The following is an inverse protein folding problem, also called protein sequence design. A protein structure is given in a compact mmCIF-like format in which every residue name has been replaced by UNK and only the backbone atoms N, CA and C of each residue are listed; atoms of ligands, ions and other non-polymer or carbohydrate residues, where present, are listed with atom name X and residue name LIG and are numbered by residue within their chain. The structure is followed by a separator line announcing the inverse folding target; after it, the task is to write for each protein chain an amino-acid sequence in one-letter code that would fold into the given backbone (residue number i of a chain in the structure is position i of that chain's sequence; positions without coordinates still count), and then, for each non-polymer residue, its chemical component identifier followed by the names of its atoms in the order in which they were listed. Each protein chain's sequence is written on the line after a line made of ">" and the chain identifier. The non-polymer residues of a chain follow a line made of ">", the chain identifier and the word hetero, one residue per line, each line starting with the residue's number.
data_IF_552586495961
#
_entry.id   IF_552586495961
#
_cell.length_a   1.000
_cell.length_b   1.000
_cell.length_c   1.000
_cell.angle_alpha   90.00
_cell.angle_beta   90.00
_cell.angle_gamma   90.00
#
_symmetry.space_group_name_H-M   'P 1'
#
loop_
_entity.id
_entity.type
_entity.pdbx_description
1 polymer ?
#
# COMPACT_ATOMS: atom_id res chain seq x y z
N UNK A 1 -1.22 13.71 -12.60
CA UNK A 1 -2.85 13.41 -12.75
C UNK A 1 -3.59 13.81 -11.52
N UNK A 2 -4.67 14.57 -12.06
CA UNK A 2 -6.01 14.53 -10.87
C UNK A 2 -6.55 13.48 -11.11
N UNK A 3 -7.66 13.48 -9.74
CA UNK A 3 -8.45 12.23 -9.62
C UNK A 3 -9.32 11.95 -10.41
N UNK A 4 -10.04 13.42 -11.11
CA UNK A 4 -10.88 13.08 -12.49
C UNK A 4 -10.27 12.67 -13.05
N UNK A 5 -8.93 12.57 -13.70
CA UNK A 5 -8.49 12.38 -14.92
C UNK A 5 -7.89 10.51 -14.72
N UNK A 6 -7.58 10.39 -13.31
CA UNK A 6 -7.30 9.17 -13.07
C UNK A 6 -8.72 7.93 -13.58
N UNK A 7 -9.83 8.71 -12.74
CA UNK A 7 -11.33 8.23 -12.76
C UNK A 7 -11.28 8.12 -14.46
N UNK A 8 -11.55 8.82 -14.72
CA UNK A 8 -11.38 8.74 -16.89
C UNK A 8 -10.57 7.91 -16.99
N UNK A 9 -9.46 7.47 -16.59
CA UNK A 9 -7.95 6.62 -17.17
C UNK A 9 -8.78 5.17 -17.22
N UNK A 10 -9.12 5.00 -15.95
CA UNK A 10 -9.62 3.60 -15.27
C UNK A 10 -11.19 3.07 -15.63
N UNK A 11 -12.11 4.36 -16.46
CA UNK A 11 -13.50 4.16 -17.05
C UNK A 11 -12.88 3.62 -18.61
N UNK A 12 -11.36 3.51 -18.87
CA UNK A 12 -11.20 3.06 -20.22
C UNK A 12 -11.56 1.06 -20.25
N UNK A 13 -11.81 0.19 -21.05
CA UNK A 13 -11.92 -0.99 -21.23
C UNK A 13 -10.68 -1.53 -20.65
N UNK A 14 -9.59 -1.64 -20.89
CA UNK A 14 -8.39 -2.19 -21.02
C UNK A 14 -8.05 -1.84 -19.55
N UNK A 15 -8.62 -1.59 -18.32
CA UNK A 15 -8.11 -0.70 -17.19
C UNK A 15 -9.12 -1.50 -16.53
N UNK A 16 -10.49 -2.83 -17.00
CA UNK A 16 -11.12 -3.32 -16.09
C UNK A 16 -10.50 -4.36 -15.14
N UNK A 17 -11.22 -4.52 -14.28
CA UNK A 17 -10.03 -5.36 -13.13
C UNK A 17 -10.16 -6.88 -13.69
N UNK A 18 -9.07 -7.64 -14.02
CA UNK A 18 -8.68 -8.94 -13.83
C UNK A 18 -9.53 -9.43 -12.77
N UNK A 19 -10.28 -10.60 -13.19
CA UNK A 19 -10.92 -11.55 -12.43
C UNK A 19 -9.36 -11.92 -11.87
N UNK A 20 -9.37 -12.32 -10.36
CA UNK A 20 -8.39 -13.23 -10.07
C UNK A 20 -8.84 -14.78 -10.17
N UNK A 21 -8.46 -15.57 -11.22
CA UNK A 21 -8.75 -16.40 -11.74
C UNK A 21 -8.44 -17.53 -10.72
N UNK A 22 -9.29 -17.98 -9.83
CA UNK A 22 -9.44 -19.17 -9.25
C UNK A 22 -9.17 -20.72 -10.12
N UNK A 23 -7.81 -21.01 -10.65
CA UNK A 23 -7.46 -22.30 -11.58
C UNK A 23 -7.82 -22.55 -10.92
N UNK A 24 -8.64 -24.27 -11.70
CA UNK A 24 -9.01 -25.48 -10.61
C UNK A 24 -7.57 -26.06 -10.45
N UNK A 25 -7.42 -25.64 -9.32
CA UNK A 25 -5.87 -26.25 -8.07
C UNK A 25 -6.70 -27.26 -7.90
N UNK A 26 -5.54 -28.59 -7.24
CA UNK A 26 -6.05 -29.21 -6.45
C UNK A 26 -5.79 -29.11 -5.18
N UNK A 27 -6.33 -29.59 -4.10
CA UNK A 27 -5.96 -29.10 -2.38
C UNK A 27 -4.34 -28.85 -2.45
N UNK A 28 -3.19 -29.57 -2.86
CA UNK A 28 -2.35 -29.88 -2.26
C UNK A 28 -1.34 -28.05 -3.18
N UNK A 29 -2.09 -28.04 -4.43
CA UNK A 29 -1.16 -26.98 -5.49
C UNK A 29 -2.05 -25.45 -4.70
N UNK A 30 -3.59 -25.76 -4.22
CA UNK A 30 -3.93 -24.29 -3.50
C UNK A 30 -3.06 -23.62 -2.50
N UNK A 31 -3.27 -24.81 -1.32
CA UNK A 31 -2.21 -24.61 -0.14
C UNK A 31 -1.17 -24.36 -0.58
N UNK A 32 0.05 -24.90 -1.33
CA UNK A 32 0.77 -24.46 -1.62
C UNK A 32 1.29 -22.70 -2.24
N UNK A 33 -0.19 -22.80 -3.08
CA UNK A 33 -0.18 -21.46 -3.94
C UNK A 33 -0.27 -20.42 -2.77
N UNK A 34 -1.18 -20.78 -1.79
CA UNK A 34 -1.38 -20.07 -0.45
C UNK A 34 -0.21 -19.45 0.70
N UNK A 35 0.49 -20.52 0.46
CA UNK A 35 2.17 -20.60 1.32
C UNK A 35 3.17 -19.78 0.53
N UNK A 36 3.23 -19.29 -0.45
CA UNK A 36 3.91 -18.64 -1.52
C UNK A 36 3.10 -17.42 -1.22
N UNK A 37 1.78 -17.11 -1.35
CA UNK A 37 1.51 -15.37 -1.39
C UNK A 37 1.59 -15.07 0.19
N UNK A 38 1.97 -15.90 1.36
CA UNK A 38 2.37 -15.43 2.33
C UNK A 38 3.71 -14.99 2.48
N UNK A 39 4.55 -15.40 2.02
CA UNK A 39 6.38 -15.34 1.90
C UNK A 39 6.12 -13.59 1.80
N UNK A 40 7.32 -13.15 2.74
CA UNK A 40 6.97 -11.60 3.07
C UNK A 40 7.89 -11.21 2.29
N UNK A 41 8.67 -11.57 1.66
CA UNK A 41 9.42 -11.09 0.52
C UNK A 41 9.21 -10.29 -0.60
N UNK A 42 7.75 -10.36 -0.47
CA UNK A 42 7.04 -9.32 -1.80
C UNK A 42 6.69 -7.89 -1.37
N UNK A 43 6.59 -7.69 -0.20
CA UNK A 43 5.57 -6.35 0.55
C UNK A 43 6.46 -5.38 -0.63
N UNK A 44 7.91 -5.21 -0.24
CA UNK A 44 8.58 -3.81 -0.48
C UNK A 44 8.47 -3.81 -2.10
N UNK A 45 8.81 -4.87 -2.45
CA UNK A 45 9.43 -4.84 -4.27
C UNK A 45 7.87 -4.67 -4.63
N UNK A 46 6.42 -4.64 -4.02
CA UNK A 46 5.54 -4.66 -5.29
C UNK A 46 5.14 -3.16 -5.22
N UNK A 47 5.05 -2.27 -4.41
CA UNK A 47 5.11 -0.83 -4.89
C UNK A 47 6.03 -0.51 -5.04
N UNK A 48 6.72 -0.28 -4.95
CA UNK A 48 8.74 -0.11 -5.88
C UNK A 48 7.83 -0.30 -7.50
N UNK A 49 7.78 -1.76 -7.93
CA UNK A 49 7.40 -2.15 -9.42
C UNK A 49 6.13 -1.13 -9.58
N UNK A 50 5.11 -0.39 -9.01
CA UNK A 50 4.10 0.14 -9.61
C UNK A 50 4.52 1.27 -9.57
N UNK A 51 5.10 2.32 -8.83
CA UNK A 51 5.63 3.05 -8.79
C UNK A 51 6.83 3.27 -9.78
N UNK A 52 7.81 2.45 -10.18
CA UNK A 52 8.46 2.19 -11.36
C UNK A 52 8.00 1.55 -13.24
N UNK A 53 6.63 1.47 -13.32
CA UNK A 53 5.66 1.30 -13.87
C UNK A 53 5.06 2.17 -14.52
N UNK A 54 4.79 3.30 -12.97
CA UNK A 54 3.59 4.56 -13.54
C UNK A 54 4.93 5.37 -13.89
N UNK A 55 6.26 5.47 -13.76
CA UNK A 55 7.25 6.29 -14.21
C UNK A 55 7.95 5.90 -15.89
N UNK A 56 7.79 4.79 -16.00
CA UNK A 56 8.06 4.05 -17.21
C UNK A 56 6.98 4.63 -18.14
N UNK A 57 5.64 4.16 -18.16
CA UNK A 57 4.64 4.55 -18.92
C UNK A 57 4.09 5.80 -18.66
N UNK A 58 4.48 6.75 -18.06
CA UNK A 58 3.51 8.13 -17.66
C UNK A 58 2.55 7.96 -17.54
N UNK A 59 1.91 6.86 -16.76
CA UNK A 59 0.84 6.78 -16.56
C UNK A 59 0.56 4.95 -15.14
N UNK A 60 -1.04 5.43 -14.95
CA UNK A 60 -1.16 4.05 -14.00
C UNK A 60 -1.18 3.02 -15.27
N UNK A 61 -0.20 1.67 -14.78
CA UNK A 61 -0.34 0.63 -15.43
C UNK A 61 -1.72 0.15 -15.30
N UNK A 62 -2.18 -0.78 -16.24
CA UNK A 62 -3.39 -1.53 -16.24
C UNK A 62 -3.16 -2.85 -15.25
N UNK A 63 -4.52 -3.47 -15.00
CA UNK A 63 -3.55 -4.58 -13.76
C UNK A 63 -3.15 -5.41 -14.77
N UNK A 64 -3.16 -5.99 -15.39
CA UNK A 64 -2.52 -6.62 -16.57
C UNK A 64 -0.91 -6.56 -16.63
N UNK A 65 -0.33 -5.00 -16.74
CA UNK A 65 0.82 -5.03 -17.50
C UNK A 65 1.58 -5.17 -15.88
N UNK A 66 0.94 -4.52 -14.89
CA UNK A 66 1.79 -4.73 -13.36
C UNK A 66 1.63 -6.50 -12.86
N UNK A 67 0.66 -7.04 -13.38
CA UNK A 67 0.42 -8.47 -12.92
C UNK A 67 2.03 -9.06 -13.95
N UNK A 68 1.98 -8.80 -15.13
CA UNK A 68 3.24 -9.30 -16.32
C UNK A 68 4.42 -8.95 -15.92
N UNK A 69 4.20 -7.69 -15.49
CA UNK A 69 6.13 -7.41 -14.99
C UNK A 69 6.59 -8.05 -13.92
N UNK A 70 5.33 -8.31 -13.01
CA UNK A 70 6.21 -8.90 -11.46
C UNK A 70 6.37 -10.67 -11.86
N UNK A 71 5.19 -10.64 -12.72
CA UNK A 71 5.89 -12.08 -12.90
C UNK A 71 6.92 -12.54 -13.57
N UNK A 72 7.47 -11.97 -14.68
CA UNK A 72 8.99 -11.44 -15.28
C UNK A 72 10.16 -11.25 -14.47
N UNK A 73 9.91 -10.35 -13.44
CA UNK A 73 11.03 -9.89 -12.19
C UNK A 73 10.96 -11.71 -11.60
N UNK A 74 10.10 -12.26 -10.88
CA UNK A 74 9.99 -13.23 -10.45
C UNK A 74 10.38 -14.11 -10.90
N UNK A 75 10.12 -14.42 -12.35
CA UNK A 75 10.87 -15.60 -12.97
C UNK A 75 12.58 -15.42 -13.41
N UNK A 76 13.08 -14.16 -13.66
CA UNK A 76 14.48 -13.83 -13.57
C UNK A 76 15.44 -13.90 -12.05
N UNK A 77 14.22 -13.63 -11.25
CA UNK A 77 14.92 -13.12 -9.80
C UNK A 77 14.84 -14.26 -8.93
N UNK A 78 13.00 -14.21 -8.49
CA UNK A 78 12.77 -14.83 -7.28
C UNK A 78 12.69 -16.12 -7.03
N UNK A 79 12.47 -16.86 -8.52
CA UNK A 79 12.51 -18.54 -8.55
C UNK A 79 14.32 -18.53 -8.46
N UNK A 80 15.05 -18.19 -9.00
CA UNK A 80 16.47 -18.48 -8.90
C UNK A 80 16.93 -18.42 -7.41
N UNK A 81 16.54 -17.10 -6.49
CA UNK A 81 16.87 -17.36 -5.18
C UNK A 81 16.38 -18.14 -4.31
N UNK A 82 15.26 -18.45 -4.68
CA UNK A 82 14.10 -19.28 -3.52
C UNK A 82 14.77 -20.33 -3.96
N UNK A 83 15.04 -20.67 -4.91
CA UNK A 83 15.55 -22.55 -5.25
C UNK A 83 16.57 -22.57 -4.41
N UNK A 84 17.75 -20.89 -4.45
CA UNK A 84 18.72 -21.69 -3.77
C UNK A 84 18.37 -21.61 -2.23
N UNK A 85 17.96 -20.74 -1.42
CA UNK A 85 17.60 -20.42 -0.25
C UNK A 85 16.64 -21.96 0.09
N UNK A 86 16.23 -22.99 -0.69
CA UNK A 86 15.12 -23.82 -0.33
C UNK A 86 15.04 -25.18 -1.06
N UNK A 87 16.27 -25.83 -0.74
CA UNK A 87 16.73 -27.06 -2.22
C UNK A 87 15.58 -28.47 -1.59
N UNK A 88 14.79 -28.12 -0.48
CA UNK A 88 13.54 -29.13 -0.19
C UNK A 88 12.38 -28.76 -1.39
N UNK A 89 12.05 -27.86 -2.16
CA UNK A 89 11.49 -27.29 -2.93
C UNK A 89 11.39 -27.65 -4.06
N UNK A 90 12.13 -28.69 -4.35
CA UNK A 90 12.14 -29.93 -5.69
C UNK A 90 11.56 -30.41 -6.09
N UNK A 91 10.61 -30.77 -6.98
CA UNK A 91 10.13 -31.93 -6.86
C UNK A 91 8.44 -31.77 -7.51
N UNK A 92 7.54 -30.11 -7.11
CA UNK A 92 5.99 -30.45 -7.53
C UNK A 92 6.23 -29.16 -8.86
N UNK A 93 5.26 -28.81 -9.65
CA UNK A 93 5.33 -27.61 -10.10
C UNK A 93 5.38 -26.50 -9.60
N UNK A 94 6.66 -26.44 -8.87
CA UNK A 94 6.74 -24.95 -7.50
C UNK A 94 6.58 -23.94 -8.64
N UNK A 95 7.20 -23.55 -9.80
CA UNK A 95 6.72 -22.94 -10.82
C UNK A 95 5.64 -22.21 -11.08
N UNK A 96 4.76 -22.96 -11.52
CA UNK A 96 3.27 -22.55 -11.53
C UNK A 96 2.78 -21.98 -10.10
N UNK A 97 3.08 -22.71 -9.03
CA UNK A 97 2.53 -22.71 -8.12
C UNK A 97 3.15 -20.97 -7.56
N UNK A 98 4.22 -21.15 -7.94
CA UNK A 98 4.67 -19.49 -7.31
C UNK A 98 3.95 -18.82 -8.51
N UNK A 99 4.14 -18.52 -9.50
CA UNK A 99 3.85 -17.79 -11.04
C UNK A 99 2.59 -17.84 -10.55
N UNK A 100 1.25 -18.67 -9.90
CA UNK A 100 -0.12 -18.38 -9.44
C UNK A 100 -0.40 -17.65 -8.16
N UNK A 101 0.93 -17.48 -7.36
CA UNK A 101 0.81 -16.96 -5.97
C UNK A 101 0.96 -15.10 -6.36
N UNK A 102 2.44 -15.25 -7.34
CA UNK A 102 2.56 -14.06 -7.43
C UNK A 102 0.97 -12.86 -8.41
N UNK A 103 0.72 -14.02 -9.15
CA UNK A 103 -0.32 -13.55 -10.10
C UNK A 103 -1.31 -12.70 -9.22
N UNK A 104 -2.08 -13.61 -8.00
CA UNK A 104 -2.94 -13.61 -6.89
C UNK A 104 -2.29 -12.36 -5.85
N UNK A 105 -1.59 -12.19 -5.78
CA UNK A 105 -1.42 -11.26 -4.88
C UNK A 105 -0.75 -9.71 -5.37
N UNK A 106 -0.15 -9.80 -6.70
CA UNK A 106 -0.13 -8.34 -7.36
C UNK A 106 -1.52 -8.23 -7.85
N UNK A 107 -2.64 -8.90 -8.43
CA UNK A 107 -3.42 -8.27 -8.89
C UNK A 107 -4.94 -7.96 -7.50
N UNK A 108 -4.29 -8.01 -6.23
CA UNK A 108 -4.90 -7.86 -5.03
C UNK A 108 -4.31 -6.43 -5.09
N UNK A 109 -3.01 -6.75 -4.87
CA UNK A 109 -2.12 -5.18 -4.48
C UNK A 109 -2.41 -4.35 -5.49
N UNK A 110 -2.89 -4.47 -6.82
CA UNK A 110 -2.85 -3.07 -7.76
C UNK A 110 -4.21 -2.49 -7.23
N UNK A 111 -5.43 -2.93 -6.52
CA UNK A 111 -6.07 -2.34 -6.72
C UNK A 111 -5.95 -1.29 -5.40
N UNK A 112 -5.09 -1.87 -3.91
CA UNK A 112 -5.15 -0.93 -2.83
C UNK A 112 -3.81 0.37 -3.29
N UNK A 113 -3.32 -0.15 -4.30
CA UNK A 113 -2.26 1.16 -4.87
C UNK A 113 -3.12 2.24 -5.65
N UNK A 114 -3.40 1.59 -6.71
CA UNK A 114 -4.57 2.23 -7.72
C UNK A 114 -5.44 3.66 -6.88
N UNK A 115 -6.37 2.76 -5.87
CA UNK A 115 -7.14 3.36 -4.50
C UNK A 115 -6.13 4.54 -4.06
N UNK A 116 -4.95 4.14 -2.93
CA UNK A 116 -4.55 5.12 -2.89
C UNK A 116 -3.35 6.34 -3.50
N UNK A 117 -3.49 5.81 -4.85
CA UNK A 117 -2.80 6.88 -6.02
C UNK A 117 -4.07 7.71 -5.81
N UNK A 118 -5.29 7.44 -6.36
CA UNK A 118 -6.31 8.30 -6.28
C UNK A 118 -6.73 9.11 -4.89
N UNK A 119 -6.79 8.36 -3.95
CA UNK A 119 -6.83 8.93 -2.86
C UNK A 119 -5.96 10.35 -2.69
N UNK A 120 -4.63 10.31 -3.03
CA UNK A 120 -3.68 11.12 -3.09
C UNK A 120 -4.26 12.36 -3.70
N UNK A 121 -4.60 12.31 -4.85
CA UNK A 121 -4.95 12.96 -6.22
C UNK A 121 -6.19 13.93 -5.61
N UNK A 122 -7.44 12.81 -5.00
CA UNK A 122 -8.34 13.73 -4.60
C UNK A 122 -8.27 14.55 -3.66
N UNK A 123 -7.42 14.01 -2.59
CA UNK A 123 -7.17 15.27 -1.38
C UNK A 123 -6.58 16.78 -1.91
N UNK A 124 -5.86 16.29 -2.94
CA UNK A 124 -4.75 17.35 -3.79
C UNK A 124 -6.04 18.44 -4.29
N UNK A 125 -7.34 18.30 -5.09
CA UNK A 125 -8.18 18.57 -5.51
C UNK A 125 -9.44 18.67 -4.70
N UNK A 126 -9.59 18.36 -3.22
CA UNK A 126 -10.28 18.76 -2.62
C UNK A 126 -9.92 19.58 -1.22
N UNK A 127 -8.27 19.78 -1.35
CA UNK A 127 -8.07 20.93 0.15
C UNK A 127 -6.39 21.47 -1.33
N UNK A 128 -6.86 21.94 -2.49
CA UNK A 128 -5.86 22.84 -2.67
C UNK A 128 -4.51 23.50 -2.09
N UNK A 129 -4.85 24.05 -0.66
CA UNK A 129 -4.02 24.47 0.76
C UNK A 129 -3.43 23.74 1.26
N UNK A 130 -3.74 22.46 1.60
CA UNK A 130 -3.42 21.25 2.14
C UNK A 130 -1.74 20.86 1.33
N UNK A 131 -0.71 20.76 2.34
CA UNK A 131 0.37 20.08 2.00
C UNK A 131 -0.03 18.35 2.85
N UNK A 132 0.33 18.08 1.23
CA UNK A 132 0.31 16.10 0.98
C UNK A 132 1.10 15.27 1.16
N UNK A 133 1.84 14.97 2.07
CA UNK A 133 3.13 14.26 1.86
C UNK A 133 3.42 12.59 1.32
N UNK A 134 3.58 12.15 0.90
CA UNK A 134 3.76 10.61 0.88
C UNK A 134 5.01 10.09 0.55
N UNK A 135 5.48 9.14 1.19
CA UNK A 135 6.84 9.10 1.56
C UNK A 135 7.04 7.27 1.90
N UNK A 136 8.00 6.41 1.46
CA UNK A 136 8.08 5.36 1.65
C UNK A 136 8.35 4.60 2.50
N UNK A 137 8.88 5.77 3.95
CA UNK A 137 9.30 5.50 4.96
C UNK A 137 8.17 6.26 6.04
N UNK A 138 7.48 6.59 5.32
CA UNK A 138 6.01 7.43 6.35
C UNK A 138 5.44 5.60 6.61
N UNK A 139 5.32 4.44 5.48
CA UNK A 139 4.40 3.24 5.48
C UNK A 139 5.58 2.26 6.11
N UNK A 140 6.57 2.43 5.80
CA UNK A 140 7.35 1.17 6.52
C UNK A 140 7.64 1.38 7.62
N UNK A 141 7.88 2.58 7.69
CA UNK A 141 8.31 2.58 9.77
C UNK A 141 7.39 2.98 10.44
N UNK A 142 6.88 3.86 10.26
CA UNK A 142 5.66 4.61 10.83
C UNK A 142 4.12 4.01 10.35
N UNK A 143 4.09 3.50 9.62
CA UNK A 143 2.54 2.45 8.90
C UNK A 143 1.64 3.04 7.93
N UNK A 144 2.00 4.42 8.05
CA UNK A 144 0.91 5.57 7.37
C UNK A 144 1.13 6.07 5.92
N UNK A 145 0.10 5.65 5.30
CA UNK A 145 0.15 5.54 3.83
C UNK A 145 0.32 7.42 3.38
N UNK A 146 -0.54 8.02 4.54
CA UNK A 146 -0.86 10.02 3.75
C UNK A 146 -0.61 10.40 4.65
N UNK A 147 0.36 11.34 4.73
CA UNK A 147 -0.02 12.53 5.50
C UNK A 147 -0.44 13.95 5.20
N UNK A 148 -1.45 14.74 5.57
CA UNK A 148 -2.00 15.75 5.48
C UNK A 148 -1.87 16.34 6.11
N UNK A 149 -1.24 17.89 6.00
CA UNK A 149 -1.41 19.30 6.67
C UNK A 149 -2.05 20.24 6.10
N UNK A 150 -3.28 20.78 7.05
CA UNK A 150 -4.14 21.43 6.50
C UNK A 150 -4.73 22.48 7.89
N UNK A 151 -5.53 23.64 7.90
CA UNK A 151 -5.41 24.69 8.92
C UNK A 151 -4.90 24.53 10.24
N UNK A 152 -3.66 24.39 10.23
CA UNK A 152 -2.51 24.11 11.35
C UNK A 152 -2.87 22.71 12.05
N UNK A 153 -3.47 21.65 11.52
CA UNK A 153 -3.52 19.91 11.61
C UNK A 153 -2.80 19.47 10.37
N UNK A 154 -2.30 18.24 11.05
CA UNK A 154 -1.30 17.20 10.58
C UNK A 154 -2.51 15.65 10.96
N UNK A 155 -2.88 15.23 9.88
CA UNK A 155 -3.41 13.74 9.70
C UNK A 155 -3.06 13.17 9.18
N UNK A 156 -2.93 12.00 10.02
CA UNK A 156 -2.39 10.30 9.39
C UNK A 156 -3.64 9.74 8.54
N UNK A 157 -2.98 8.87 7.61
CA UNK A 157 -4.14 8.04 7.05
C UNK A 157 -3.87 6.61 6.70
N UNK A 158 -4.56 5.88 7.58
CA UNK A 158 -4.57 4.52 6.59
C UNK A 158 -5.38 4.02 5.70
N UNK A 159 -4.83 3.47 4.67
CA UNK A 159 -5.93 3.26 3.18
C UNK A 159 -5.13 1.57 3.34
N UNK A 160 -6.70 1.05 3.49
CA UNK A 160 -6.91 -0.47 3.65
C UNK A 160 -8.38 -0.93 3.25
N UNK A 161 -8.19 -2.51 2.50
CA UNK A 161 -9.83 -2.91 1.95
C UNK A 161 -10.60 -3.21 3.51
N UNK A 162 -11.89 -3.21 3.49
CA UNK A 162 -12.62 -3.73 4.22
C UNK A 162 -13.06 -5.02 4.06
N UNK A 163 -12.05 -5.96 4.49
CA UNK A 163 -12.03 -7.43 4.39
C UNK A 163 -11.09 -7.83 5.76
N UNK A 164 -11.47 -9.41 6.51
CA UNK A 164 -10.98 -10.33 7.14
C UNK A 164 -9.49 -10.22 7.33
N UNK A 165 -8.86 -9.79 6.28
CA UNK A 165 -7.23 -9.95 5.71
C UNK A 165 -6.88 -8.55 6.05
N UNK A 166 -7.45 -6.94 4.97
CA UNK A 166 -6.91 -5.68 5.18
C UNK A 166 -7.13 -5.72 6.73
N UNK A 167 -8.08 -6.10 7.80
CA UNK A 167 -8.19 -5.57 8.66
C UNK A 167 -7.01 -6.66 9.91
N UNK A 168 -6.71 -7.48 9.40
CA UNK A 168 -5.36 -8.69 10.05
C UNK A 168 -4.20 -7.56 9.61
N UNK A 169 -4.14 -7.15 8.49
CA UNK A 169 -2.92 -6.28 7.81
C UNK A 169 -2.82 -5.05 8.17
N UNK A 170 -3.62 -4.50 8.75
CA UNK A 170 -3.42 -3.16 9.13
C UNK A 170 -3.13 -3.37 11.00
N UNK A 171 -3.82 -4.08 11.55
CA UNK A 171 -3.36 -4.52 13.16
C UNK A 171 -2.01 -5.26 12.85
N UNK A 172 -1.61 -5.74 12.00
CA UNK A 172 -0.21 -6.35 11.97
C UNK A 172 1.13 -5.60 11.46
N UNK A 173 0.59 -4.31 10.93
CA UNK A 173 1.12 -3.19 11.30
C UNK A 173 2.19 -2.91 12.08
N UNK A 174 1.87 -2.46 13.47
CA UNK A 174 2.55 -2.90 14.54
C UNK A 174 3.63 -3.92 14.82
N UNK A 175 3.56 -4.91 14.34
CA UNK A 175 4.49 -6.50 14.12
C UNK A 175 5.61 -5.91 13.32
N UNK A 176 5.42 -5.35 11.96
CA UNK A 176 6.52 -5.02 11.07
C UNK A 176 7.28 -4.53 11.22
N UNK A 177 8.37 -5.03 10.74
CA UNK A 177 9.61 -4.45 10.37
C UNK A 177 10.74 -3.83 11.62
N UNK A 178 11.57 -3.96 11.74
CA UNK A 178 12.72 -3.63 11.90
C UNK A 178 14.12 -3.76 11.16
N UNK A 179 14.60 -2.58 11.20
CA UNK A 179 15.81 -2.24 10.21
C UNK A 179 16.89 -2.52 11.00
N UNK A 180 18.17 -2.98 9.92
CA UNK A 180 19.35 -3.08 10.79
C UNK A 180 20.05 -1.33 10.73
N UNK A 181 20.11 -0.83 11.73
CA UNK A 181 21.23 0.70 11.82
C UNK A 181 22.18 0.44 11.26
N UNK A 182 22.96 1.98 11.30
CA UNK A 182 24.52 2.11 11.17
C UNK A 182 25.27 1.31 11.58
N UNK A 183 24.88 1.01 12.68
CA UNK A 183 26.25 -0.11 13.68
C UNK A 183 25.86 -1.73 13.46
N UNK A 184 24.46 -2.01 12.68
CA UNK A 184 24.23 -3.30 12.01
C UNK A 184 23.29 -3.96 12.67
N UNK A 185 22.69 -3.27 13.86
CA UNK A 185 22.05 -3.82 14.56
C UNK A 185 20.94 -3.63 14.16
N UNK A 186 19.61 -4.93 14.75
CA UNK A 186 18.30 -4.77 14.72
C UNK A 186 17.48 -3.68 15.16
N UNK A 187 16.61 -2.76 15.00
CA UNK A 187 15.75 -1.57 15.58
C UNK A 187 14.99 -1.74 14.62
N UNK A 188 13.87 -1.44 15.86
CA UNK A 188 12.55 -1.22 15.03
C UNK A 188 11.93 -0.17 15.67
N UNK A 189 10.81 0.79 15.50
CA UNK A 189 10.10 1.72 15.84
C UNK A 189 8.90 1.44 16.71
N UNK A 190 8.87 2.46 17.54
CA UNK A 190 7.53 1.74 18.06
C UNK A 190 6.27 2.65 17.47
N UNK A 191 5.58 2.07 17.08
CA UNK A 191 4.52 2.74 16.36
C UNK A 191 3.05 3.12 17.01
N UNK A 192 2.34 4.32 16.94
CA UNK A 192 1.35 5.17 17.70
C UNK A 192 0.56 4.80 16.61
N UNK A 193 -0.76 4.68 16.50
CA UNK A 193 -1.87 4.78 15.84
C UNK A 193 -3.12 5.51 16.24
N UNK A 194 -3.03 6.28 17.42
CA UNK A 194 -3.88 6.62 18.61
C UNK A 194 -4.21 8.23 17.63
N UNK A 195 -5.31 8.77 16.94
CA UNK A 195 -5.33 9.58 16.37
C UNK A 195 -5.66 9.40 15.19
N UNK A 196 -5.33 8.58 14.56
CA UNK A 196 -5.08 8.51 13.21
C UNK A 196 -6.51 8.12 12.40
N UNK A 197 -6.55 8.04 11.14
CA UNK A 197 -7.42 8.09 10.18
C UNK A 197 -7.73 6.83 9.58
N UNK A 198 -8.46 6.01 9.74
CA UNK A 198 -8.50 4.83 8.66
C UNK A 198 -9.72 4.96 7.48
N UNK A 199 -8.95 5.08 6.25
CA UNK A 199 -9.73 5.20 5.17
C UNK A 199 -10.09 3.90 4.71
N UNK A 200 -11.34 3.30 5.19
CA UNK A 200 -11.54 1.56 4.49
C UNK A 200 -12.36 1.92 3.56
N UNK A 201 -11.86 0.88 2.16
CA UNK A 201 -13.00 0.41 1.00
C UNK A 201 -13.60 -0.90 1.01
N UNK A 202 -14.19 -0.80 0.10
CA UNK A 202 -15.17 -2.14 0.03
C UNK A 202 -14.56 -2.23 -1.56
N UNK A 203 -15.55 -3.94 -2.04
CA UNK A 203 -15.55 -3.99 -3.61
C UNK A 203 -16.42 -3.87 -3.93
N UNK A 204 -17.44 -3.53 -3.47
CA UNK A 204 -18.27 -2.82 -3.94
C UNK A 204 -19.12 -1.73 -4.11
N UNK A 205 -19.90 -0.95 -4.66
CA UNK A 205 -20.61 0.74 -4.62
C UNK A 205 -21.49 0.77 -2.99
N UNK A 206 -20.84 1.90 -2.64
CA UNK A 206 -21.34 1.94 -1.19
C UNK A 206 -20.91 3.59 -0.74
N UNK A 207 -21.85 4.01 0.49
CA UNK A 207 -21.32 5.49 0.64
C UNK A 207 -19.72 5.70 0.95
N UNK A 208 -19.17 4.69 1.23
CA UNK A 208 -17.50 5.14 1.07
C UNK A 208 -16.20 4.98 -0.14
N UNK A 209 -16.91 3.98 -1.20
CA UNK A 209 -16.50 3.47 -1.98
C UNK A 209 -17.47 3.41 -3.31
N UNK A 210 -16.93 4.17 -4.80
CA UNK A 210 -17.58 3.66 -6.08
C UNK A 210 -16.45 2.48 -6.63
N UNK A 211 -17.21 1.66 -7.79
CA UNK A 211 -16.59 0.59 -8.51
C UNK A 211 -16.03 1.73 -10.02
N UNK A 212 -14.89 1.95 -10.61
CA UNK A 212 -14.72 1.87 -11.49
C UNK A 212 -14.40 0.93 -12.53
N UNK A 213 -14.73 0.22 -13.45
CA UNK A 213 -14.47 -0.95 -13.58
C UNK A 213 -14.28 -2.10 -12.73
N UNK A 214 -14.78 -2.15 -11.91
CA UNK A 214 -14.59 -2.89 -10.80
C UNK A 214 -13.45 -2.24 -9.81
N UNK A 215 -12.31 -1.38 -10.08
CA UNK A 215 -11.88 -0.35 -9.42
C UNK A 215 -12.24 -0.22 -8.19
N UNK A 216 -12.13 -0.01 -6.92
CA UNK A 216 -12.97 0.56 -5.63
C UNK A 216 -11.60 1.76 -5.40
N UNK A 217 -12.59 3.10 -5.46
CA UNK A 217 -12.32 4.28 -5.31
C UNK A 217 -12.73 5.20 -4.09
N UNK A 218 -12.29 5.75 -3.00
CA UNK A 218 -13.17 6.85 -2.14
C UNK A 218 -13.87 7.50 -2.91
N UNK A 219 -15.13 7.83 -2.45
CA UNK A 219 -15.92 8.47 -2.92
C UNK A 219 -15.43 10.11 -2.23
N UNK A 220 -15.97 10.86 -2.50
CA UNK A 220 -15.23 12.42 -2.29
C UNK A 220 -15.96 12.93 -1.13
N UNK A 221 -17.15 12.67 -0.76
CA UNK A 221 -17.98 12.70 0.29
C UNK A 221 -17.71 11.74 1.44
N UNK A 222 -17.25 10.70 1.35
CA UNK A 222 -16.41 9.99 2.40
C UNK A 222 -15.15 10.58 2.95
N UNK A 223 -14.33 11.18 1.49
CA UNK A 223 -13.01 11.99 2.13
C UNK A 223 -13.31 13.51 3.16
N UNK A 224 -14.67 13.90 2.44
CA UNK A 224 -14.90 15.08 3.06
C UNK A 224 -15.29 15.42 4.72
N UNK A 225 -16.03 13.87 4.83
CA UNK A 225 -16.07 13.75 5.90
C UNK A 225 -15.10 13.14 7.03
N UNK A 226 -14.15 12.18 6.54
CA UNK A 226 -13.13 12.20 7.56
C UNK A 226 -12.24 13.68 7.87
N UNK A 227 -11.94 14.19 6.95
CA UNK A 227 -11.33 15.42 6.69
C UNK A 227 -12.15 16.60 8.00
N UNK A 228 -13.00 16.48 7.71
CA UNK A 228 -14.34 17.38 8.55
C UNK A 228 -14.01 16.99 10.03
N UNK A 229 -14.34 16.08 10.09
CA UNK A 229 -14.36 15.02 11.34
C UNK A 229 -13.37 15.22 12.09
N UNK A 230 -11.66 14.98 11.89
CA UNK A 230 -10.21 15.31 12.38
C UNK A 230 -10.62 16.53 12.60
N UNK A 231 -10.97 17.72 11.71
CA UNK A 231 -10.44 19.01 11.86
C UNK A 231 -11.56 19.60 13.00
N UNK A 232 -12.67 19.13 13.42
CA UNK A 232 -13.69 19.08 14.62
C UNK A 232 -13.12 18.75 15.76
N UNK A 233 -12.24 17.49 15.90
CA UNK A 233 -11.75 16.45 17.21
C UNK A 233 -10.71 16.73 17.08
N UNK A 234 -10.30 17.47 18.21
CA UNK A 234 -8.57 17.42 18.62
C UNK A 234 -7.91 16.18 19.33
N UNK A 235 -8.62 15.25 19.17
CA UNK A 235 -8.23 13.50 19.72
C UNK A 235 -7.91 13.00 18.11
N UNK A 236 -7.84 13.50 17.06
CA UNK A 236 -8.00 13.31 15.56
C UNK A 236 -6.70 14.20 14.90
N UNK A 237 -5.65 13.22 14.99
CA UNK A 237 -5.03 14.35 14.01
C UNK A 237 -3.49 14.96 15.03
N UNK A 238 -2.56 15.90 14.83
CA UNK A 238 -1.98 16.42 15.67
C UNK A 238 -1.55 17.68 15.12
N UNK A 239 -1.32 19.35 16.19
CA UNK A 239 -0.97 20.46 15.58
C UNK A 239 0.18 20.33 14.84
N UNK A 240 0.61 21.18 14.02
CA UNK A 240 1.58 21.16 13.09
C UNK A 240 3.18 21.51 13.71
N UNK A 241 2.99 22.26 14.77
CA UNK A 241 3.30 22.97 16.05
C UNK A 241 4.32 22.11 16.79
N UNK A 242 3.68 20.93 16.72
CA UNK A 242 3.58 20.03 18.00
C UNK A 242 5.43 19.45 17.98
N UNK A 243 5.88 19.51 19.01
CA UNK A 243 7.09 19.42 18.95
C UNK A 243 7.24 17.56 19.61
N UNK A 244 6.42 16.97 19.82
CA UNK A 244 6.00 15.58 19.91
C UNK A 244 5.16 15.04 19.29
N UNK A 245 5.36 15.74 17.33
CA UNK A 245 4.32 15.01 16.70
C UNK A 245 5.07 13.55 16.12
N UNK A 246 4.12 13.09 15.56
CA UNK A 246 4.84 10.95 14.75
C UNK A 246 5.75 11.77 13.86
N UNK A 247 5.78 12.71 12.89
CA UNK A 247 6.89 12.82 12.35
C UNK A 247 8.02 13.48 12.89
N UNK A 248 7.74 14.34 13.94
CA UNK A 248 8.74 14.77 14.99
C UNK A 248 9.92 13.65 15.42
N UNK A 249 9.25 12.56 16.10
CA UNK A 249 9.55 11.65 16.76
C UNK A 249 10.28 10.71 15.75
N UNK A 250 9.61 10.41 14.56
CA UNK A 250 10.03 9.29 13.85
C UNK A 250 11.62 9.76 13.02
N UNK A 251 11.82 11.06 12.57
CA UNK A 251 12.96 11.86 12.28
C UNK A 251 14.26 11.65 13.07
N UNK A 252 13.86 11.94 14.86
CA UNK A 252 14.18 11.87 15.84
C UNK A 252 14.91 10.44 16.23
N UNK A 253 14.14 9.56 15.62
CA UNK A 253 14.30 8.10 15.71
C UNK A 253 15.28 7.81 14.25
N UNK A 254 14.70 8.68 13.48
CA UNK A 254 16.05 8.09 12.43
C UNK A 254 17.40 8.41 12.16
N UNK A 255 17.36 10.13 12.91
CA UNK A 255 18.78 11.05 13.01
C UNK A 255 18.98 9.56 14.06
N UNK A 256 18.91 9.53 15.08
CA UNK A 256 20.07 8.33 15.97
C UNK A 256 20.26 6.95 15.58
N UNK A 257 19.35 6.46 14.48
CA UNK A 257 19.58 4.94 14.16
C UNK A 257 20.61 5.32 12.89
N UNK A 258 20.46 6.13 12.10
CA UNK A 258 20.37 5.87 10.45
C UNK A 258 21.16 7.31 10.41
N UNK A 259 21.33 8.61 11.44
CA UNK A 259 22.07 9.30 11.05
C UNK A 259 21.58 10.75 9.81
N UNK A 260 20.52 10.38 9.37
CA UNK A 260 19.31 10.92 8.68
C UNK A 260 18.15 11.39 9.23
N UNK A 261 18.01 12.62 8.24
CA UNK A 261 16.83 12.77 8.09
C UNK A 261 15.71 12.61 7.11
N UNK A 262 14.28 12.71 7.36
CA UNK A 262 13.35 12.92 6.00
C UNK A 262 12.88 14.27 5.98
N UNK A 263 12.79 14.80 5.01
CA UNK A 263 12.29 16.40 4.53
C UNK A 263 10.84 16.19 4.31
N UNK A 264 9.89 16.35 4.93
CA UNK A 264 8.11 15.74 5.18
C UNK A 264 7.90 17.54 4.68
#
# INVERSE_FOLDING_TARGET
>A
MSATEIKELLSRPEYAAVPIVKQQLSIEEANKVKQYENINSFGTEIADLFEDLCDELHRIPTQQEYIDRGVELTEEWWIRETLKRNPYIRGLDFEGCIIQAVKNRQGRGYLSLVNEVHTVALLKELYPEAKIITHDMLDLVLGVDIVMEYKGKRMYFHVYKNSYWGNKAFHNKEHRGGMKNTSGEFVKYKRDFSGDISLVYDSIDSDTTELVNGIPLFTEDYIKFNVSRALKNDSIGERIDCMNSKLHKLNNWLYKNFGTFIDF
#
